data_IF_259041253225
#
_entry.id   IF_259041253225
#
_cell.length_a   1.000
_cell.length_b   1.000
_cell.length_c   1.000
_cell.angle_alpha   90.00
_cell.angle_beta   90.00
_cell.angle_gamma   90.00
#
_symmetry.space_group_name_H-M   'P 1'
#
loop_
_entity.id
_entity.type
_entity.pdbx_description
1 polymer ?
#
# COMPACT_ATOMS: atom_id res chain seq x y z
N UNK A 1 8.94 -1.77 10.38
CA UNK A 1 9.08 -1.37 12.06
C UNK A 1 8.71 -2.54 12.75
N UNK A 2 8.00 -1.72 14.26
CA UNK A 2 7.43 -2.09 14.94
C UNK A 2 5.79 -2.14 15.21
N UNK A 3 5.73 -0.76 13.63
CA UNK A 3 3.58 -0.84 13.10
C UNK A 3 3.70 -1.80 12.50
N UNK A 4 4.66 -2.22 11.39
CA UNK A 4 4.72 -2.99 9.98
C UNK A 4 3.58 -3.90 10.39
N UNK A 5 3.57 -4.83 11.20
CA UNK A 5 2.46 -5.77 11.31
C UNK A 5 0.80 -5.53 11.48
N UNK A 6 0.84 -4.69 12.05
CA UNK A 6 -0.68 -3.91 12.24
C UNK A 6 -1.20 -3.26 11.16
N UNK A 7 -0.07 -2.52 10.89
CA UNK A 7 -0.19 -1.68 9.19
C UNK A 7 -0.83 -2.92 8.03
N UNK A 8 -0.05 -3.55 7.85
CA UNK A 8 -0.54 -4.93 7.16
C UNK A 8 -1.24 -5.20 7.29
N UNK A 9 -1.69 -5.87 8.51
CA UNK A 9 -3.19 -6.68 8.78
C UNK A 9 -4.08 -5.96 8.41
N UNK A 10 -4.03 -4.44 8.56
CA UNK A 10 -5.36 -3.50 8.69
C UNK A 10 -5.41 -3.47 6.56
N UNK A 11 -4.76 -3.08 5.96
CA UNK A 11 -4.43 -2.63 4.63
C UNK A 11 -4.41 -4.29 3.52
N UNK A 12 -4.13 -5.31 4.27
CA UNK A 12 -4.72 -6.82 3.89
C UNK A 12 -6.34 -6.88 3.82
N UNK A 13 -6.95 -6.39 5.15
CA UNK A 13 -8.62 -6.52 5.35
C UNK A 13 -9.19 -5.20 4.19
N UNK A 14 -8.44 -3.68 4.26
CA UNK A 14 -8.93 -3.15 3.72
C UNK A 14 -8.98 -3.50 1.93
N UNK A 15 -8.28 -3.73 1.92
CA UNK A 15 -8.23 -4.11 0.11
C UNK A 15 -8.78 -5.57 -0.19
N UNK A 16 -9.25 -6.10 0.91
CA UNK A 16 -9.60 -7.60 0.82
C UNK A 16 -8.25 -8.21 -0.17
N UNK A 17 -7.22 -8.18 0.37
CA UNK A 17 -6.03 -8.99 -0.09
C UNK A 17 -5.52 -10.23 -0.17
N UNK A 18 -5.26 -10.68 -1.27
CA UNK A 18 -5.32 -12.45 -1.25
C UNK A 18 -4.50 -12.16 -2.53
N UNK A 19 -3.25 -13.85 -2.38
CA UNK A 19 -2.55 -14.05 -3.46
C UNK A 19 -1.32 -13.30 -3.39
N UNK A 20 -1.55 -12.50 -5.33
CA UNK A 20 -0.58 -11.51 -5.82
C UNK A 20 -0.66 -10.13 -4.73
N UNK A 21 -1.82 -9.53 -4.15
CA UNK A 21 -2.06 -8.36 -3.92
C UNK A 21 -1.83 -8.16 -2.35
N UNK A 22 -1.28 -9.23 -1.78
CA UNK A 22 -0.25 -9.39 -0.70
C UNK A 22 0.74 -8.55 -0.66
N UNK A 23 1.46 -8.67 -1.75
CA UNK A 23 3.01 -7.89 -2.54
C UNK A 23 2.42 -6.73 -2.21
N UNK A 24 1.48 -6.30 -2.52
CA UNK A 24 1.51 -4.62 -2.37
C UNK A 24 0.88 -4.20 -1.44
N UNK A 25 0.17 -4.92 -0.66
CA UNK A 25 -0.31 -4.53 1.04
C UNK A 25 1.08 -4.46 1.48
N UNK A 26 2.21 -4.91 1.19
CA UNK A 26 3.31 -4.82 2.21
C UNK A 26 4.11 -3.91 1.70
N UNK A 27 3.97 -3.13 0.38
CA UNK A 27 4.56 -2.25 0.13
C UNK A 27 3.76 -1.08 0.82
N UNK A 28 2.84 -0.95 0.17
CA UNK A 28 1.61 -0.16 1.40
C UNK A 28 1.68 -0.06 2.60
N UNK A 29 2.08 -1.12 3.56
CA UNK A 29 2.30 -0.75 4.40
C UNK A 29 3.93 -0.04 5.22
N UNK A 30 4.66 -0.59 4.19
CA UNK A 30 5.81 0.26 4.49
C UNK A 30 5.19 1.75 4.75
N UNK A 31 5.38 2.28 3.55
CA UNK A 31 4.47 3.47 3.17
C UNK A 31 3.95 4.27 4.37
N UNK A 32 2.78 3.41 4.30
CA UNK A 32 1.92 3.93 5.43
C UNK A 32 2.88 4.31 7.16
N UNK A 33 3.94 3.56 7.24
CA UNK A 33 4.70 3.25 8.44
C UNK A 33 5.92 4.66 8.59
N UNK A 34 5.86 4.69 7.21
CA UNK A 34 6.92 5.72 6.71
C UNK A 34 6.25 7.28 7.24
N UNK A 35 4.94 7.19 6.43
CA UNK A 35 4.55 8.71 6.14
C UNK A 35 4.35 8.92 4.47
N UNK A 36 4.99 8.25 3.74
CA UNK A 36 5.15 8.25 2.62
C UNK A 36 4.18 7.71 1.50
N UNK A 37 4.49 8.63 0.09
CA UNK A 37 3.13 8.08 -0.66
C UNK A 37 3.71 7.20 -1.76
N UNK A 38 3.27 6.21 -2.02
CA UNK A 38 3.51 4.83 -3.08
C UNK A 38 3.13 6.01 -4.81
N UNK A 39 4.62 6.02 -5.55
CA UNK A 39 4.10 6.14 -6.87
C UNK A 39 4.19 5.01 -7.80
N UNK A 40 3.38 4.70 -8.48
CA UNK A 40 3.48 3.06 -9.13
C UNK A 40 2.55 3.56 -10.78
N UNK A 41 2.52 2.58 -10.96
CA UNK A 41 1.81 2.73 -12.45
C UNK A 41 0.83 1.71 -12.21
N UNK A 42 0.55 0.70 -11.33
CA UNK A 42 -0.26 -0.52 -10.68
C UNK A 42 -1.50 0.21 -10.34
N UNK A 43 -2.87 -0.26 -10.88
CA UNK A 43 -4.14 0.45 -10.48
C UNK A 43 -4.76 -0.29 -9.27
N UNK A 44 -3.54 -1.54 -8.56
CA UNK A 44 -4.46 -2.22 -7.83
C UNK A 44 -4.05 -1.66 -6.10
N UNK A 45 -3.38 -0.42 -6.51
CA UNK A 45 -3.13 0.52 -5.16
C UNK A 45 -4.62 1.38 -4.75
N UNK A 46 -4.98 1.93 -6.05
CA UNK A 46 -6.07 2.10 -5.85
C UNK A 46 -7.11 1.54 -4.20
N UNK A 47 -7.07 -0.20 -4.39
CA UNK A 47 -7.51 -0.34 -3.36
C UNK A 47 -7.22 -0.20 -1.78
N UNK A 48 -6.17 0.26 -1.50
CA UNK A 48 -5.71 1.19 -0.46
C UNK A 48 -5.91 2.49 0.26
N UNK A 49 -7.16 2.50 0.55
CA UNK A 49 -7.75 3.83 0.69
C UNK A 49 -7.13 4.71 1.47
N UNK A 50 -6.23 4.15 2.50
CA UNK A 50 -5.78 4.57 3.62
C UNK A 50 -4.19 4.81 3.61
N UNK A 51 -3.77 4.93 2.32
CA UNK A 51 -2.38 5.27 1.32
C UNK A 51 -2.55 5.77 0.21
N UNK A 52 -1.37 7.07 0.78
CA UNK A 52 -1.70 8.06 -0.79
C UNK A 52 -0.73 7.41 -1.82
N UNK A 53 -1.41 7.29 -2.80
CA UNK A 53 -0.56 6.77 -4.11
C UNK A 53 -0.49 7.63 -5.25
N UNK A 54 0.15 8.18 -6.50
CA UNK A 54 -0.13 8.65 -7.27
C UNK A 54 1.07 7.90 -8.58
N UNK A 55 -0.27 8.54 -9.66
CA UNK A 55 1.04 8.33 -10.89
C UNK A 55 2.69 9.15 -11.10
N UNK A 56 3.83 8.23 -11.65
CA UNK A 56 4.41 9.39 -11.87
C UNK A 56 3.95 10.23 -12.72
N UNK A 57 4.95 11.36 -12.79
CA UNK A 57 4.95 12.56 -13.93
C UNK A 57 5.83 12.61 -14.71
N UNK A 58 5.95 12.73 -15.75
CA UNK A 58 6.86 12.29 -16.92
C UNK A 58 7.59 14.12 -16.34
N UNK A 59 9.16 13.91 -16.69
CA UNK A 59 9.72 14.93 -16.59
C UNK A 59 9.86 16.27 -17.41
#
# INVERSE_FOLDING_TARGET
>A
GPRHLTLLRRLCNEADALGDLIADATIAAVAAEHGCEVVTLDRDFARFESVRHRRPIAP
#
